data_IF_645076038497
#
_entry.id   IF_645076038497
#
_cell.length_a   1.000
_cell.length_b   1.000
_cell.length_c   1.000
_cell.angle_alpha   90.00
_cell.angle_beta   90.00
_cell.angle_gamma   90.00
#
_symmetry.space_group_name_H-M   'P 1'
#
loop_
_entity.id
_entity.type
_entity.pdbx_description
1 polymer ?
#
# COMPACT_ATOMS: atom_id res chain seq x y z
N UNK A 1 -10.16 17.45 -11.22
CA UNK A 1 -9.20 16.64 -10.10
C UNK A 1 -9.72 15.17 -10.53
N UNK A 2 -8.86 14.47 -10.75
CA UNK A 2 -9.25 12.99 -10.56
C UNK A 2 -9.33 12.69 -8.87
N UNK A 3 -10.67 11.84 -9.02
CA UNK A 3 -10.92 11.71 -7.30
C UNK A 3 -9.88 10.71 -6.80
N UNK A 4 -9.29 11.46 -5.34
CA UNK A 4 -8.51 10.53 -5.02
C UNK A 4 -8.84 9.34 -4.40
N UNK A 5 -8.00 8.37 -4.43
CA UNK A 5 -8.48 6.80 -3.62
C UNK A 5 -9.14 7.30 -2.43
N UNK A 6 -10.41 6.48 -2.12
CA UNK A 6 -10.78 6.68 -0.34
C UNK A 6 -9.72 6.18 0.45
N UNK A 7 -9.62 6.44 1.99
CA UNK A 7 -9.25 6.19 2.80
C UNK A 7 -8.76 4.72 2.80
N UNK A 8 -9.95 4.39 2.92
CA UNK A 8 -10.47 2.77 3.48
C UNK A 8 -9.85 2.13 2.26
N UNK A 9 -9.64 2.57 0.80
CA UNK A 9 -9.61 1.53 -0.35
C UNK A 9 -8.18 1.42 0.10
N UNK A 10 -7.28 2.74 0.35
CA UNK A 10 -5.40 2.85 0.51
C UNK A 10 -5.57 1.63 1.73
N UNK A 11 -6.39 1.82 2.96
CA UNK A 11 -5.73 1.07 3.95
C UNK A 11 -5.82 -0.36 3.50
N UNK A 12 -6.91 -0.51 3.02
CA UNK A 12 -7.02 -2.40 2.72
C UNK A 12 -5.69 -3.03 1.98
N UNK A 13 -5.81 -1.89 0.64
CA UNK A 13 -4.32 -2.45 -0.24
C UNK A 13 -3.32 -2.45 0.74
N UNK A 14 -3.18 -1.58 1.37
CA UNK A 14 -1.70 -1.59 2.15
C UNK A 14 -1.73 -2.37 3.73
N UNK A 15 -3.07 -3.49 3.64
CA UNK A 15 -2.86 -4.28 4.56
C UNK A 15 -2.76 -6.05 4.13
N UNK A 16 -3.52 -5.74 2.94
CA UNK A 16 -3.02 -6.80 2.00
C UNK A 16 -1.48 -6.60 0.99
N UNK A 17 -0.71 -5.85 1.04
CA UNK A 17 0.32 -5.60 0.76
C UNK A 17 1.32 -5.80 2.13
N UNK A 18 0.91 -5.66 3.51
CA UNK A 18 1.67 -5.84 4.22
C UNK A 18 1.86 -7.48 4.87
N UNK A 19 0.51 -7.89 4.46
CA UNK A 19 0.72 -9.09 5.34
C UNK A 19 0.73 -9.89 3.98
N UNK A 20 1.15 -10.22 2.70
CA UNK A 20 1.73 -10.76 1.73
C UNK A 20 2.47 -11.76 1.82
N UNK A 21 2.16 -13.15 1.48
CA UNK A 21 3.06 -14.26 1.75
C UNK A 21 4.32 -13.81 0.79
N UNK A 22 5.33 -15.10 1.16
CA UNK A 22 6.75 -14.50 0.65
C UNK A 22 6.82 -14.71 -0.83
N UNK A 23 6.10 -15.28 -1.43
CA UNK A 23 5.90 -15.92 -2.94
C UNK A 23 5.24 -14.49 -3.60
N UNK A 24 4.63 -13.22 -2.94
CA UNK A 24 3.65 -12.70 -3.16
C UNK A 24 4.35 -11.21 -3.60
N UNK A 25 4.17 -10.62 -4.88
CA UNK A 25 4.69 -9.28 -5.36
C UNK A 25 4.10 -8.42 -5.12
N UNK A 26 4.54 -7.11 -4.18
CA UNK A 26 3.85 -6.14 -4.52
C UNK A 26 3.05 -5.25 -5.60
N UNK A 27 3.96 -5.57 -6.79
CA UNK A 27 3.54 -5.06 -8.27
C UNK A 27 2.17 -6.00 -8.56
N UNK A 28 2.34 -7.57 -8.24
CA UNK A 28 0.91 -7.97 -8.45
C UNK A 28 0.00 -7.42 -7.84
N UNK A 29 0.35 -7.50 -6.06
CA UNK A 29 -1.24 -6.85 -5.83
C UNK A 29 -1.63 -5.51 -5.95
N UNK A 30 -0.88 -4.62 -6.72
CA UNK A 30 -0.90 -3.17 -7.25
C UNK A 30 -1.70 -3.01 -8.01
N UNK A 31 -1.77 -4.01 -9.57
CA UNK A 31 -2.16 -4.60 -10.62
C UNK A 31 -3.40 -5.09 -10.33
N UNK A 32 -3.49 -6.06 -9.32
CA UNK A 32 -4.77 -6.71 -8.85
C UNK A 32 -5.99 -5.64 -8.08
N UNK A 33 -5.37 -4.93 -7.77
CA UNK A 33 -6.24 -3.43 -7.33
C UNK A 33 -6.22 -2.51 -8.42
N UNK A 34 -5.87 -2.79 -9.65
CA UNK A 34 -5.61 -1.47 -10.46
C UNK A 34 -4.81 -0.25 -10.04
N UNK A 35 -4.17 -0.37 -8.92
CA UNK A 35 -3.01 0.79 -7.97
C UNK A 35 -1.96 0.72 -9.16
N UNK A 36 -1.38 1.96 -9.44
CA UNK A 36 0.06 1.75 -9.98
C UNK A 36 0.92 1.44 -8.90
N UNK A 37 2.22 0.69 -9.08
CA UNK A 37 2.84 -0.12 -8.12
C UNK A 37 3.82 0.99 -7.06
N UNK A 38 4.32 2.10 -7.51
CA UNK A 38 4.73 3.27 -7.12
C UNK A 38 3.96 3.88 -5.95
N UNK A 39 2.39 3.96 -6.62
CA UNK A 39 1.68 4.78 -5.44
C UNK A 39 1.44 3.50 -4.45
N UNK A 40 1.16 2.32 -4.39
CA UNK A 40 1.25 1.38 -3.29
C UNK A 40 2.45 1.11 -2.89
N UNK A 41 3.78 1.91 -2.78
CA UNK A 41 4.88 1.57 -2.32
C UNK A 41 4.58 3.32 -1.46
N UNK A 42 4.40 3.96 -1.99
CA UNK A 42 4.33 5.48 -0.83
C UNK A 42 3.45 5.04 0.06
N UNK A 43 2.18 4.29 -0.15
CA UNK A 43 1.18 4.36 0.98
C UNK A 43 1.83 3.16 1.85
N UNK A 44 2.63 1.94 1.68
CA UNK A 44 3.10 1.29 2.54
C UNK A 44 4.42 2.19 3.25
N UNK A 45 4.98 2.92 2.54
CA UNK A 45 5.86 4.05 3.33
C UNK A 45 5.17 4.94 4.23
N UNK A 46 4.48 5.16 4.37
CA UNK A 46 3.23 6.38 4.89
C UNK A 46 2.72 5.60 5.80
N UNK A 47 1.99 4.40 5.62
CA UNK A 47 1.64 3.78 7.19
C UNK A 47 2.82 2.93 7.99
N UNK A 48 4.20 2.85 7.35
CA UNK A 48 5.30 2.49 8.29
C UNK A 48 5.78 3.42 9.35
N UNK A 49 5.79 4.63 8.88
CA UNK A 49 5.48 6.31 9.51
C UNK A 49 4.80 5.99 10.18
N UNK A 50 3.52 6.48 10.32
CA UNK A 50 2.38 6.43 11.20
C UNK A 50 1.94 5.06 11.94
N UNK A 51 2.67 4.02 11.77
CA UNK A 51 2.96 3.12 13.32
C UNK A 51 3.89 3.30 14.21
N UNK A 52 4.59 4.37 13.83
CA UNK A 52 5.60 4.63 14.97
C UNK A 52 6.69 3.93 14.37
N UNK A 53 7.34 3.23 13.80
CA UNK A 53 8.59 2.76 12.81
C UNK A 53 9.43 3.71 12.42
N UNK A 54 9.07 5.11 12.59
CA UNK A 54 10.16 6.30 12.33
C UNK A 54 11.13 5.72 13.18
N UNK A 55 12.22 5.63 12.64
CA UNK A 55 13.51 5.44 13.35
C UNK A 55 13.84 6.12 14.23
N UNK A 56 14.58 5.81 15.70
CA UNK A 56 15.41 6.70 16.30
C UNK A 56 16.72 7.29 15.91
#
# INVERSE_FOLDING_TARGET
MPKPYPREFRDDVVRVAQTRGAGVRVEQIANDFGVHPMTLFKWMRAADVDAGTGQA
#
